data_IF_559919576315
#
_entry.id   IF_559919576315
#
_cell.length_a   1.000
_cell.length_b   1.000
_cell.length_c   1.000
_cell.angle_alpha   90.00
_cell.angle_beta   90.00
_cell.angle_gamma   90.00
#
_symmetry.space_group_name_H-M   'P 1'
#
loop_
_entity.id
_entity.type
_entity.pdbx_description
1 polymer ?
#
# COMPACT_ATOMS: atom_id res chain seq x y z
N UNK A 1 -11.82 -1.73 0.16
CA UNK A 1 -12.82 -0.44 1.08
C UNK A 1 -11.40 0.12 1.92
N UNK A 2 -11.76 -0.74 3.42
CA UNK A 2 -10.79 0.04 4.19
C UNK A 2 -9.20 0.32 4.10
N UNK A 3 -8.82 -0.51 3.43
CA UNK A 3 -7.31 -0.17 2.92
C UNK A 3 -7.36 1.13 1.92
N UNK A 4 -8.07 1.63 1.09
CA UNK A 4 -8.00 2.54 0.55
C UNK A 4 -8.40 4.17 1.03
N UNK A 5 -9.27 3.69 1.87
CA UNK A 5 -9.64 4.77 2.90
C UNK A 5 -8.41 5.10 3.72
N UNK A 6 -8.02 4.38 4.84
CA UNK A 6 -6.78 4.63 5.19
C UNK A 6 -5.52 4.95 4.83
N UNK A 7 -5.35 4.67 3.48
CA UNK A 7 -4.21 4.96 2.77
C UNK A 7 -4.21 6.66 2.37
N UNK A 8 -5.34 7.04 2.12
CA UNK A 8 -5.89 8.65 1.45
C UNK A 8 -5.96 9.40 2.80
N UNK A 9 -6.17 8.82 3.99
CA UNK A 9 -6.49 9.06 5.24
C UNK A 9 -5.06 9.47 5.87
N UNK A 10 -3.99 8.81 5.70
CA UNK A 10 -2.40 9.22 5.92
C UNK A 10 -2.07 9.74 4.72
N UNK A 11 -2.45 9.70 3.32
CA UNK A 11 -1.74 11.04 2.62
C UNK A 11 -2.26 12.27 2.75
N UNK A 12 -3.44 12.36 3.41
CA UNK A 12 -4.06 13.50 3.64
C UNK A 12 -3.24 14.27 4.83
N UNK A 13 -3.10 13.56 5.91
CA UNK A 13 -2.35 14.09 7.05
C UNK A 13 -1.03 13.97 6.88
N UNK A 14 -0.43 13.78 5.99
CA UNK A 14 1.10 13.93 5.64
C UNK A 14 1.12 14.80 4.71
N UNK A 15 0.56 15.01 3.76
CA UNK A 15 0.05 16.31 3.21
C UNK A 15 -1.26 16.83 2.98
N UNK A 16 -1.76 17.51 3.77
CA UNK A 16 -2.74 18.50 3.98
C UNK A 16 -3.51 19.47 2.45
N UNK A 17 -2.24 19.32 2.06
CA UNK A 17 -2.78 20.70 0.65
C UNK A 17 -3.39 19.31 -0.56
N UNK A 18 -2.90 18.09 -0.29
CA UNK A 18 -3.56 16.97 -1.65
C UNK A 18 -5.21 17.20 -1.31
N UNK A 19 -5.67 17.41 -2.60
CA UNK A 19 -7.26 17.44 -2.95
C UNK A 19 -7.42 16.42 -3.46
N UNK A 20 -6.87 16.01 -4.50
CA UNK A 20 -7.26 15.10 -5.58
C UNK A 20 -6.45 13.58 -5.38
N UNK A 21 -6.92 12.74 -5.78
CA UNK A 21 -6.18 11.18 -5.89
C UNK A 21 -6.92 10.54 -7.35
N UNK A 22 -5.94 10.00 -7.84
CA UNK A 22 -5.47 9.18 -8.83
C UNK A 22 -5.21 7.79 -8.32
N UNK A 23 -6.12 6.63 -8.28
CA UNK A 23 -5.65 5.60 -7.48
C UNK A 23 -5.54 4.80 -8.19
N UNK A 24 -4.25 3.45 -8.24
CA UNK A 24 -4.28 2.53 -9.21
C UNK A 24 -3.93 0.61 -8.31
N UNK A 25 -5.00 0.21 -8.51
CA UNK A 25 -5.25 -1.49 -7.61
C UNK A 25 -4.87 -2.49 -8.54
N UNK A 26 -4.83 -3.62 -7.64
CA UNK A 26 -4.74 -4.90 -9.13
C UNK A 26 -6.15 -5.23 -9.10
N UNK A 27 -6.19 -5.76 -10.34
CA UNK A 27 -7.42 -6.77 -11.18
C UNK A 27 -8.43 -7.69 -9.78
N UNK A 28 -7.57 -8.09 -9.01
CA UNK A 28 -8.36 -9.51 -8.04
C UNK A 28 -9.82 -8.48 -7.35
N UNK A 29 -10.39 -9.43 -7.62
CA UNK A 29 -11.98 -9.22 -7.18
C UNK A 29 -12.27 -8.72 -6.07
N UNK A 30 -11.04 -8.57 -4.99
CA UNK A 30 -11.05 -8.09 -3.61
C UNK A 30 -10.63 -6.07 -3.65
N UNK A 31 -10.50 -5.85 -4.80
CA UNK A 31 -9.92 -4.45 -5.12
C UNK A 31 -10.55 -3.93 -6.40
N UNK A 32 -10.76 -5.26 -7.36
CA UNK A 32 -12.01 -4.56 -8.67
C UNK A 32 -13.52 -5.14 -8.21
N UNK A 33 -13.97 -4.52 -7.15
CA UNK A 33 -15.20 -4.79 -6.85
C UNK A 33 -16.70 -4.31 -7.72
N UNK A 34 -18.08 -4.02 -7.17
CA UNK A 34 -18.76 -3.31 -7.08
C UNK A 34 -18.72 -2.59 -6.01
N UNK A 35 -18.30 -3.34 -4.59
CA UNK A 35 -18.37 -2.84 -3.21
C UNK A 35 -17.48 -1.65 -3.16
N UNK A 36 -16.08 -1.97 -4.25
CA UNK A 36 -15.30 -1.07 -3.89
C UNK A 36 -15.45 0.05 -4.95
N UNK A 37 -15.46 0.00 -5.73
CA UNK A 37 -16.63 1.02 -7.00
C UNK A 37 -17.37 2.03 -6.16
N UNK A 38 -18.62 1.70 -5.60
CA UNK A 38 -19.68 1.99 -4.82
C UNK A 38 -18.94 2.60 -3.65
N UNK A 39 -17.81 2.10 -3.16
CA UNK A 39 -17.78 3.33 -1.66
C UNK A 39 -16.44 4.25 -2.23
N UNK A 40 -16.42 4.22 -3.07
CA UNK A 40 -15.12 5.42 -3.49
C UNK A 40 -16.01 6.96 -3.36
N UNK A 41 -17.13 7.47 -3.26
CA UNK A 41 -17.80 8.98 -3.35
C UNK A 41 -17.40 8.61 -1.34
N UNK A 42 -18.12 7.95 -0.76
CA UNK A 42 -17.86 7.74 0.73
C UNK A 42 -16.65 7.98 1.70
N UNK A 43 -15.04 7.08 0.91
CA UNK A 43 -13.88 7.26 0.97
C UNK A 43 -13.23 8.82 0.79
N UNK A 44 -14.04 9.23 -0.26
CA UNK A 44 -13.25 10.38 -1.00
C UNK A 44 -13.59 11.40 0.31
N UNK A 45 -15.14 11.65 0.83
CA UNK A 45 -15.66 12.50 2.14
C UNK A 45 -14.93 11.76 3.12
N UNK A 46 -14.73 10.98 4.02
CA UNK A 46 -13.42 10.23 4.88
C UNK A 46 -12.45 10.77 4.46
N UNK A 47 -12.00 10.87 3.96
CA UNK A 47 -10.45 11.02 3.59
C UNK A 47 -10.13 12.36 3.60
N UNK A 48 -11.04 13.18 3.17
CA UNK A 48 -11.18 14.81 2.22
C UNK A 48 -10.12 14.74 0.91
N UNK A 49 -9.80 13.70 0.46
CA UNK A 49 -9.44 13.84 -1.18
C UNK A 49 -10.61 13.37 -1.94
N UNK A 50 -10.97 14.15 -3.36
CA UNK A 50 -12.05 13.53 -4.19
C UNK A 50 -10.76 12.71 -4.86
N UNK A 51 -11.34 11.24 -5.33
CA UNK A 51 -10.77 10.18 -5.97
C UNK A 51 -11.39 10.78 -7.11
N UNK A 52 -10.63 11.38 -8.41
CA UNK A 52 -11.05 11.25 -10.01
C UNK A 52 -10.71 10.26 -10.43
N UNK A 53 -10.28 9.11 -10.56
CA UNK A 53 -10.15 7.75 -11.07
C UNK A 53 -9.23 6.61 -10.07
N UNK A 54 -10.01 5.53 -10.62
CA UNK A 54 -8.91 4.78 -10.07
C UNK A 54 -9.40 3.64 -11.22
N UNK A 55 -7.90 3.05 -11.67
CA UNK A 55 -7.48 2.39 -12.55
C UNK A 55 -7.13 0.86 -11.77
N UNK A 56 -7.68 -0.22 -12.39
CA UNK A 56 -7.39 -1.40 -12.57
C UNK A 56 -6.43 -2.19 -13.34
N UNK A 57 -5.11 -2.83 -13.04
CA UNK A 57 -4.11 -3.27 -13.71
C UNK A 57 -3.96 -4.56 -13.60
N UNK A 58 -3.89 -5.82 -14.44
CA UNK A 58 -3.30 -7.15 -14.72
C UNK A 58 -2.66 -7.52 -14.50
N UNK A 59 -2.15 -8.64 -13.49
CA UNK A 59 -0.36 -9.01 -13.29
C UNK A 59 0.20 -9.27 -14.74
N UNK A 60 -0.27 -9.39 -15.73
CA UNK A 60 0.01 -9.79 -16.92
C UNK A 60 0.94 -8.78 -17.84
N UNK A 61 0.89 -7.64 -17.49
CA UNK A 61 1.20 -6.40 -17.88
C UNK A 61 2.79 -5.58 -17.32
N UNK A 62 3.46 -6.79 -16.97
CA UNK A 62 4.40 -6.73 -16.00
C UNK A 62 4.55 -6.25 -14.68
N UNK A 63 5.45 -6.72 -13.86
CA UNK A 63 5.01 -6.43 -11.82
C UNK A 63 4.79 -4.87 -12.43
N UNK A 64 3.99 -4.76 -11.39
CA UNK A 64 3.52 -3.42 -10.65
C UNK A 64 4.62 -2.47 -9.48
N UNK A 65 4.55 -1.28 -9.91
CA UNK A 65 5.09 -0.34 -8.56
C UNK A 65 5.05 -1.73 -7.29
N UNK A 66 4.29 -1.99 -6.82
CA UNK A 66 4.29 -2.89 -5.48
C UNK A 66 4.90 -4.05 -5.91
N UNK A 67 4.32 -4.44 -6.82
CA UNK A 67 5.35 -5.48 -7.35
C UNK A 67 7.12 -5.53 -7.16
N UNK A 68 7.31 -4.83 -7.54
CA UNK A 68 9.24 -4.04 -7.52
C UNK A 68 9.10 -3.89 -5.63
N UNK A 69 8.51 -2.95 -5.30
CA UNK A 69 8.62 -3.42 -3.43
C UNK A 69 8.81 -4.32 -2.63
N UNK A 70 7.91 -5.25 -3.34
CA UNK A 70 7.61 -6.88 -2.57
C UNK A 70 8.33 -7.61 -2.88
N UNK A 71 9.41 -7.36 -4.24
CA UNK A 71 10.89 -7.92 -4.86
C UNK A 71 12.02 -7.72 -3.72
N UNK A 72 11.80 -6.23 -3.11
CA UNK A 72 13.06 -5.43 -2.36
C UNK A 72 12.41 -6.03 -0.97
N UNK A 73 11.35 -6.13 -0.54
CA UNK A 73 11.13 -6.30 1.12
C UNK A 73 11.33 -7.79 1.09
N UNK A 74 11.33 -9.01 0.46
CA UNK A 74 11.53 -10.26 0.43
C UNK A 74 12.98 -10.63 1.02
N UNK A 75 14.02 -10.51 0.23
CA UNK A 75 15.05 -10.74 0.16
C UNK A 75 15.27 -10.06 1.56
N UNK A 76 15.10 -8.61 2.33
CA UNK A 76 15.62 -7.80 3.06
C UNK A 76 15.14 -8.82 5.06
N UNK A 77 13.79 -8.71 4.41
CA UNK A 77 13.18 -9.79 5.38
C UNK A 77 13.74 -11.26 5.69
N UNK A 78 14.00 -12.39 4.44
CA UNK A 78 14.78 -13.23 4.48
C UNK A 78 16.01 -12.95 5.38
N UNK A 79 16.96 -12.05 4.89
CA UNK A 79 18.03 -11.73 5.71
C UNK A 79 18.02 -11.32 6.99
N UNK A 80 17.12 -10.76 7.44
CA UNK A 80 16.80 -10.47 8.53
C UNK A 80 16.66 -12.10 9.39
N UNK A 81 15.89 -12.82 9.43
CA UNK A 81 15.21 -14.22 9.33
C UNK A 81 16.39 -15.17 9.56
N UNK A 82 17.39 -15.22 8.75
CA UNK A 82 18.56 -15.56 8.33
C UNK A 82 19.68 -15.57 9.76
N UNK A 83 19.67 -14.48 10.23
CA UNK A 83 20.53 -13.87 11.31
C UNK A 83 20.04 -14.05 12.39
N UNK A 84 19.32 -15.13 12.59
CA UNK A 84 18.35 -15.41 13.82
C UNK A 84 17.20 -14.90 14.40
N UNK A 85 16.72 -13.23 14.12
CA UNK A 85 15.79 -12.92 13.89
C UNK A 85 14.52 -13.21 14.15
N UNK A 86 13.97 -13.32 15.23
CA UNK A 86 12.12 -13.79 14.61
C UNK A 86 11.23 -12.68 14.02
N UNK A 87 10.39 -13.05 13.61
CA UNK A 87 9.15 -12.01 12.67
C UNK A 87 7.96 -12.82 12.60
N UNK A 88 7.18 -13.00 13.77
CA UNK A 88 6.44 -14.11 14.46
C UNK A 88 5.28 -12.61 14.72
N UNK A 89 4.82 -11.26 14.63
CA UNK A 89 4.11 -10.20 14.62
C UNK A 89 4.74 -9.26 13.80
N UNK A 90 3.70 -8.12 13.54
CA UNK A 90 3.71 -7.26 12.94
C UNK A 90 4.64 -5.83 13.00
N UNK A 91 4.83 -5.69 14.71
CA UNK A 91 6.04 -4.93 14.82
C UNK A 91 7.57 -5.28 14.31
N UNK A 92 7.70 -6.53 14.48
CA UNK A 92 9.09 -7.25 14.14
C UNK A 92 9.07 -7.49 12.60
N UNK A 93 8.17 -7.56 11.99
CA UNK A 93 7.92 -7.28 10.28
C UNK A 93 8.41 -5.67 10.22
N UNK A 94 7.75 -4.69 11.20
CA UNK A 94 8.32 -3.24 10.43
C UNK A 94 9.66 -2.90 10.82
N UNK A 95 10.34 -3.89 11.98
CA UNK A 95 11.57 -3.90 12.70
C UNK A 95 12.64 -4.26 11.30
N UNK A 96 12.44 -5.46 10.66
CA UNK A 96 12.91 -6.10 9.53
C UNK A 96 12.90 -5.44 8.72
N UNK A 97 11.61 -4.42 8.09
CA UNK A 97 11.96 -3.62 6.93
C UNK A 97 12.81 -2.62 6.73
N UNK A 98 12.72 -1.83 8.49
CA UNK A 98 14.08 -0.85 8.79
C UNK A 98 15.16 -1.41 8.80
N UNK A 99 15.68 -2.91 9.05
CA UNK A 99 17.10 -3.12 9.19
C UNK A 99 17.76 -2.84 7.67
N UNK A 100 19.21 -2.84 7.47
CA UNK A 100 20.19 -2.98 6.70
C UNK A 100 19.88 -1.38 6.32
N UNK A 101 19.47 -0.27 6.64
CA UNK A 101 19.24 0.92 5.92
C UNK A 101 18.24 1.41 5.72
N UNK A 102 17.17 0.63 5.84
CA UNK A 102 15.60 0.14 5.49
C UNK A 102 15.10 0.18 4.00
N UNK A 103 14.06 -0.69 3.74
CA UNK A 103 13.39 -0.69 2.44
C UNK A 103 13.02 1.10 1.86
N UNK A 104 13.84 1.30 0.72
CA UNK A 104 13.40 2.87 0.78
C UNK A 104 11.84 2.48 0.04
N UNK A 105 10.86 3.61 0.98
CA UNK A 105 9.53 3.82 0.77
C UNK A 105 9.15 3.10 1.27
N UNK A 106 9.62 2.33 2.37
CA UNK A 106 8.62 1.60 3.91
C UNK A 106 8.33 3.06 4.46
N UNK A 107 7.45 3.49 5.18
CA UNK A 107 7.03 4.43 5.75
C UNK A 107 7.50 3.76 7.54
N UNK A 108 8.21 4.94 8.42
CA UNK A 108 8.45 4.80 9.55
C UNK A 108 7.20 4.88 10.68
#
# INVERSE_FOLDING_TARGET
VAILQDVLTRVKADDPSTEYAYCRANNAGCYHSAGTILSLPMISEKAKIKILRIDFSDPQAGKSACGRYAAVIKPNVRRYLNEKHNIMNAAEFVEALHSYEGVKGVQS
#
